data_IF_708267202086
#
_entry.id   IF_708267202086
#
_cell.length_a   1.000
_cell.length_b   1.000
_cell.length_c   1.000
_cell.angle_alpha   90.00
_cell.angle_beta   90.00
_cell.angle_gamma   90.00
#
_symmetry.space_group_name_H-M   'P 1'
#
loop_
_entity.id
_entity.type
_entity.pdbx_description
1 polymer ?
#
# COMPACT_ATOMS: atom_id res chain seq x y z
N UNK A 1 14.98 -6.58 5.06
CA UNK A 1 13.68 -7.50 4.91
C UNK A 1 12.22 -6.76 5.34
N UNK A 2 12.23 -6.20 6.79
CA UNK A 2 10.97 -5.43 7.42
C UNK A 2 10.47 -4.52 6.09
N UNK A 3 11.07 -3.52 5.54
CA UNK A 3 10.72 -2.70 4.85
C UNK A 3 9.51 -3.61 3.42
N UNK A 4 10.21 -4.46 2.44
CA UNK A 4 9.05 -5.35 2.10
C UNK A 4 7.90 -5.65 2.44
N UNK A 5 8.17 -6.20 3.51
CA UNK A 5 6.86 -6.81 4.39
C UNK A 5 5.72 -5.90 4.44
N UNK A 6 6.55 -4.50 5.78
CA UNK A 6 6.09 -3.41 5.74
C UNK A 6 5.12 -2.59 4.75
N UNK A 7 5.48 -2.58 3.58
CA UNK A 7 5.59 -1.89 2.38
C UNK A 7 4.27 -2.49 1.82
N UNK A 8 4.52 -4.18 1.34
CA UNK A 8 2.88 -4.55 1.44
C UNK A 8 2.22 -4.69 2.25
N UNK A 9 1.95 -4.46 3.40
CA UNK A 9 0.92 -4.49 4.45
C UNK A 9 0.16 -3.28 4.45
N UNK A 10 0.71 -2.23 4.11
CA UNK A 10 0.15 -0.57 3.75
C UNK A 10 -0.39 -0.63 2.43
N UNK A 11 -0.03 -1.28 1.66
CA UNK A 11 -0.76 -1.57 -0.12
C UNK A 11 -1.94 -2.26 0.09
N UNK A 12 -1.96 -2.77 1.21
CA UNK A 12 -3.42 -3.62 2.10
C UNK A 12 -4.22 -2.76 2.89
N UNK A 13 -3.24 -2.35 3.54
CA UNK A 13 -4.33 -1.00 4.36
C UNK A 13 -5.11 0.16 3.25
N UNK A 14 -4.23 0.62 2.30
CA UNK A 14 -5.01 1.66 1.20
C UNK A 14 -6.04 0.85 0.84
N UNK A 15 -5.86 -0.35 0.12
CA UNK A 15 -6.54 -0.93 -0.34
C UNK A 15 -8.03 -1.19 0.24
N UNK A 16 -7.90 -2.24 1.20
CA UNK A 16 -8.81 -2.10 2.25
C UNK A 16 -9.45 -0.98 2.82
N UNK A 17 -8.97 -0.08 3.18
CA UNK A 17 -9.67 1.67 3.57
C UNK A 17 -10.28 1.77 2.48
N UNK A 18 -10.16 1.76 1.04
CA UNK A 18 -10.77 2.50 0.16
C UNK A 18 -12.20 1.53 -0.39
N UNK A 19 -11.86 -0.27 0.02
CA UNK A 19 -13.65 -0.66 -0.09
C UNK A 19 -14.37 -0.47 0.77
N UNK A 20 -13.77 -0.37 2.32
CA UNK A 20 -14.35 0.16 3.03
C UNK A 20 -15.04 1.80 3.33
N UNK A 21 -14.42 2.85 2.55
CA UNK A 21 -14.84 3.89 2.26
C UNK A 21 -15.94 3.60 1.25
N UNK A 22 -16.00 3.10 0.12
CA UNK A 22 -16.88 2.76 -0.80
C UNK A 22 -17.95 1.96 0.23
N UNK A 23 -18.38 1.40 0.75
CA UNK A 23 -19.18 0.68 1.76
C UNK A 23 -19.82 1.54 2.88
N UNK A 24 -19.25 2.35 3.00
CA UNK A 24 -19.73 2.91 4.36
C UNK A 24 -20.93 4.18 3.91
N UNK A 25 -20.36 4.61 2.29
CA UNK A 25 -21.70 5.11 1.69
C UNK A 25 -22.85 4.29 1.68
N UNK A 26 -22.74 3.46 1.22
CA UNK A 26 -24.09 2.47 1.00
C UNK A 26 -24.47 2.02 2.03
N UNK A 27 -23.56 1.93 3.37
CA UNK A 27 -24.48 1.85 4.66
C UNK A 27 -25.06 2.77 5.33
N UNK A 28 -24.84 4.14 4.95
CA UNK A 28 -25.30 5.26 5.49
C UNK A 28 -26.51 5.15 4.91
N UNK A 29 -26.76 5.12 3.74
CA UNK A 29 -27.87 5.26 2.54
C UNK A 29 -29.16 4.48 3.00
N UNK A 30 -28.76 2.83 2.99
CA UNK A 30 -29.46 2.14 3.15
C UNK A 30 -29.66 0.92 4.40
N UNK A 31 -28.84 1.27 5.54
CA UNK A 31 -28.34 0.59 6.60
C UNK A 31 -27.27 -0.46 6.96
N UNK A 32 -26.97 -0.93 8.20
CA UNK A 32 -26.44 -1.97 7.61
C UNK A 32 -27.01 -3.10 8.11
N UNK A 33 -26.64 -4.51 6.77
CA UNK A 33 -27.38 -5.60 6.98
C UNK A 33 -25.82 -7.23 7.50
N UNK A 34 -26.56 -7.71 7.88
CA UNK A 34 -25.75 -9.04 8.32
C UNK A 34 -25.68 -9.93 7.27
N UNK A 35 -26.15 -9.56 6.13
CA UNK A 35 -26.07 -10.84 4.35
C UNK A 35 -24.53 -10.47 4.63
N UNK A 36 -24.26 -11.05 3.67
CA UNK A 36 -23.12 -11.41 2.79
C UNK A 36 -22.06 -10.51 2.56
N UNK A 37 -22.66 -9.54 2.35
CA UNK A 37 -21.87 -7.94 2.33
C UNK A 37 -21.54 -7.43 3.50
N UNK A 38 -22.24 -8.16 4.60
CA UNK A 38 -21.99 -7.54 5.76
C UNK A 38 -20.85 -8.11 6.30
N UNK A 39 -20.40 -9.65 6.49
CA UNK A 39 -19.70 -10.40 6.23
C UNK A 39 -18.51 -9.27 5.72
N UNK A 40 -18.56 -9.32 4.75
CA UNK A 40 -17.03 -9.36 3.83
C UNK A 40 -16.82 -7.95 4.36
N UNK A 41 -17.96 -7.06 4.54
CA UNK A 41 -17.15 -5.94 5.58
C UNK A 41 -16.33 -5.72 6.61
N UNK A 42 -16.97 -6.73 7.61
CA UNK A 42 -16.58 -6.89 8.66
C UNK A 42 -15.16 -7.53 8.63
N UNK A 43 -15.07 -8.75 7.69
CA UNK A 43 -13.47 -9.35 7.29
C UNK A 43 -12.35 -8.17 6.57
N UNK A 44 -13.11 -7.42 6.16
CA UNK A 44 -12.08 -6.24 5.24
C UNK A 44 -11.51 -5.47 6.53
N UNK A 45 -12.97 -4.82 7.62
CA UNK A 45 -12.22 -3.92 8.52
C UNK A 45 -11.32 -4.69 9.65
N UNK A 46 -11.69 -6.19 9.98
CA UNK A 46 -10.11 -6.93 10.87
C UNK A 46 -9.56 -7.16 10.29
N UNK A 47 -9.32 -7.03 8.52
CA UNK A 47 -8.17 -7.52 7.73
C UNK A 47 -7.18 -5.73 8.03
N UNK A 48 -8.25 -4.64 7.72
CA UNK A 48 -7.61 -3.08 7.66
C UNK A 48 -6.36 -3.09 9.20
N UNK A 49 -7.03 -3.35 10.60
CA UNK A 49 -6.91 -3.25 11.37
C UNK A 49 -6.00 -4.01 11.54
N UNK A 50 -5.10 -5.51 11.47
CA UNK A 50 -4.39 -6.34 11.42
C UNK A 50 -3.38 -5.81 10.88
N UNK A 51 -3.58 -5.40 9.22
CA UNK A 51 -2.75 -5.38 8.54
C UNK A 51 -2.00 -3.40 8.89
N UNK A 52 -2.83 -2.81 9.23
CA UNK A 52 -2.34 -1.60 10.19
C UNK A 52 -1.63 -1.64 11.29
N UNK A 53 -1.96 -2.22 12.32
CA UNK A 53 -1.11 -3.04 13.47
C UNK A 53 0.11 -3.82 13.29
N UNK A 54 0.18 -4.63 12.28
CA UNK A 54 1.49 -5.99 12.16
C UNK A 54 2.62 -4.70 10.76
N UNK A 55 1.45 -4.17 10.06
CA UNK A 55 2.83 -2.56 9.22
C UNK A 55 3.30 -1.78 10.23
N UNK A 56 2.55 -1.09 10.58
CA UNK A 56 3.55 -0.30 11.90
C UNK A 56 4.16 -0.91 12.70
N UNK A 57 4.25 -2.10 13.05
CA UNK A 57 5.03 -2.88 13.91
C UNK A 57 6.39 -2.81 13.22
N UNK A 58 5.82 -3.20 12.31
CA UNK A 58 7.08 -4.07 11.01
C UNK A 58 7.99 -2.84 10.31
N UNK A 59 7.07 -1.50 10.66
CA UNK A 59 7.97 0.02 10.15
C UNK A 59 8.77 0.09 11.18
N UNK A 60 8.80 -0.16 12.46
CA UNK A 60 9.46 0.66 13.71
C UNK A 60 10.66 -0.64 13.66
N UNK A 61 10.13 -2.05 12.89
CA UNK A 61 11.61 -2.73 13.06
C UNK A 61 12.29 -2.57 12.23
N UNK A 62 11.92 -2.06 10.79
CA UNK A 62 12.90 -1.30 9.62
C UNK A 62 13.67 -0.13 10.41
N UNK A 63 12.86 0.93 10.50
CA UNK A 63 13.89 2.05 11.22
C UNK A 63 14.94 1.57 12.06
N UNK A 64 14.72 0.71 13.26
CA UNK A 64 15.12 0.24 14.35
C UNK A 64 16.83 -0.62 13.67
N UNK A 65 16.57 -1.40 12.57
CA UNK A 65 17.46 -2.00 11.80
C UNK A 65 17.98 -1.78 10.67
N UNK A 66 17.72 -0.46 9.64
CA UNK A 66 18.09 -0.13 8.65
C UNK A 66 17.85 1.66 8.73
N UNK A 67 18.90 2.29 7.63
CA UNK A 67 18.67 3.45 7.68
C UNK A 67 17.58 4.21 7.31
N UNK A 68 16.84 5.40 8.28
CA UNK A 68 15.45 5.95 8.00
C UNK A 68 14.88 6.28 6.65
N UNK A 69 16.48 6.68 5.62
CA UNK A 69 16.35 7.34 3.98
C UNK A 69 15.42 6.15 3.32
N UNK A 70 16.16 5.19 3.50
CA UNK A 70 15.79 3.67 3.08
C UNK A 70 14.50 3.64 3.53
N UNK A 71 13.77 3.38 4.80
CA UNK A 71 13.11 2.60 5.40
C UNK A 71 11.68 3.59 4.43
N UNK A 72 11.89 5.17 5.06
CA UNK A 72 10.76 5.68 4.11
C UNK A 72 10.61 5.83 2.33
N UNK A 73 12.02 5.99 1.87
CA UNK A 73 11.58 5.57 0.12
C UNK A 73 11.49 4.26 -0.14
N UNK A 74 11.78 2.92 0.56
CA UNK A 74 10.91 2.07 0.62
C UNK A 74 9.33 1.80 0.61
N UNK A 75 9.44 2.29 1.60
CA UNK A 75 7.96 2.08 1.90
C UNK A 75 6.78 2.86 0.74
N UNK A 76 7.55 4.16 0.85
CA UNK A 76 6.58 5.43 -0.22
C UNK A 76 6.64 4.53 -1.79
N UNK A 77 7.36 3.72 -1.98
CA UNK A 77 7.05 2.93 -3.46
C UNK A 77 6.63 1.80 -3.21
N UNK A 78 6.58 0.98 -2.32
CA UNK A 78 5.82 -0.81 -2.60
C UNK A 78 4.76 -0.51 -2.10
N UNK A 79 4.16 0.20 -0.87
CA UNK A 79 2.66 0.62 -0.40
C UNK A 79 1.92 1.22 -2.27
N UNK A 80 2.05 1.85 -2.68
CA UNK A 80 1.38 2.22 -3.91
C UNK A 80 1.46 1.50 -4.76
N UNK A 81 2.93 0.46 -5.19
CA UNK A 81 2.95 -0.20 -6.33
C UNK A 81 1.99 -1.45 -5.86
N UNK A 82 1.59 -1.84 -4.54
CA UNK A 82 0.88 -3.01 -4.19
C UNK A 82 -0.52 -2.42 -4.16
N UNK A 83 -1.15 -1.28 -4.02
CA UNK A 83 -2.28 -0.05 -3.73
C UNK A 83 -2.70 -0.19 -5.14
N UNK A 84 -2.27 0.30 -6.13
CA UNK A 84 -2.50 0.17 -7.30
C UNK A 84 -2.77 -0.42 -8.05
N UNK A 85 -1.77 -1.90 -7.96
CA UNK A 85 -1.77 -3.05 -8.74
C UNK A 85 -3.35 -4.11 -8.04
N UNK A 86 -3.29 -3.90 -6.92
CA UNK A 86 -5.06 -4.43 -6.42
C UNK A 86 -5.91 -3.76 -6.74
N UNK A 87 -5.94 -2.37 -7.17
CA UNK A 87 -6.82 -1.29 -7.41
C UNK A 87 -7.16 -1.68 -8.67
N UNK A 88 -6.02 -1.90 -9.73
CA UNK A 88 -6.17 -1.80 -11.40
C UNK A 88 -6.90 -3.37 -11.70
N UNK A 89 -6.25 -4.23 -11.03
CA UNK A 89 -6.31 -6.02 -10.94
C UNK A 89 -7.92 -6.09 -10.54
N UNK A 90 -8.17 -6.11 -9.24
CA UNK A 90 -8.74 -6.51 -8.11
C UNK A 90 -10.11 -5.46 -8.14
N UNK A 91 -10.12 -4.51 -8.15
CA UNK A 91 -11.00 -2.87 -8.24
C UNK A 91 -11.42 -2.69 -9.52
N UNK A 92 -10.87 -3.28 -10.71
CA UNK A 92 -11.04 -2.67 -12.16
C UNK A 92 -11.15 -1.22 -12.64
N UNK A 93 -10.15 -0.64 -11.72
CA UNK A 93 -10.08 0.93 -11.88
C UNK A 93 -9.09 1.71 -12.89
N UNK A 94 -8.76 0.66 -13.83
CA UNK A 94 -8.39 1.12 -14.56
C UNK A 94 -9.33 0.68 -15.93
N UNK A 95 -10.06 0.16 -15.57
CA UNK A 95 -11.12 -0.19 -17.14
C UNK A 95 -11.42 1.00 -17.97
N UNK A 96 -11.90 1.45 -17.38
CA UNK A 96 -11.53 3.30 -18.29
C UNK A 96 -10.83 4.29 -18.26
N UNK A 97 -9.96 3.33 -18.32
CA UNK A 97 -8.17 4.29 -18.45
C UNK A 97 -8.22 4.25 -19.99
N UNK A 98 -7.89 5.55 -20.76
CA UNK A 98 -7.11 5.15 -21.94
C UNK A 98 -5.64 4.37 -21.98
N UNK A 99 -5.44 3.80 -23.20
CA UNK A 99 -4.14 2.61 -23.17
C UNK A 99 -3.02 3.33 -22.87
N UNK A 100 -2.95 4.73 -23.57
CA UNK A 100 -1.39 5.44 -22.67
C UNK A 100 -1.25 5.34 -21.39
N UNK A 101 -2.49 5.48 -20.42
CA UNK A 101 -2.76 5.71 -18.81
C UNK A 101 -2.06 4.53 -18.25
N UNK A 102 -1.85 3.34 -18.57
CA UNK A 102 -1.31 1.97 -18.22
C UNK A 102 0.21 2.21 -18.43
N UNK A 103 0.84 2.63 -19.56
CA UNK A 103 2.48 3.13 -20.11
C UNK A 103 2.78 4.04 -19.14
N UNK A 104 2.45 5.12 -18.68
CA UNK A 104 2.20 6.16 -17.42
C UNK A 104 2.49 5.68 -16.20
N UNK A 105 1.92 4.42 -16.13
CA UNK A 105 1.64 3.83 -14.63
C UNK A 105 2.95 3.24 -14.63
N UNK A 106 3.25 2.57 -15.45
CA UNK A 106 4.13 1.44 -15.68
C UNK A 106 5.89 2.37 -15.43
N UNK A 107 5.65 3.23 -16.65
CA UNK A 107 6.84 4.48 -16.23
C UNK A 107 7.46 4.83 -15.00
N UNK A 108 6.43 5.55 -14.49
CA UNK A 108 6.42 6.40 -13.00
C UNK A 108 6.51 5.34 -11.90
N UNK A 109 6.09 3.99 -12.31
CA UNK A 109 6.62 2.93 -10.82
C UNK A 109 7.94 2.31 -10.68
N UNK A 110 8.04 2.04 -12.46
CA UNK A 110 9.53 1.60 -12.79
C UNK A 110 10.67 2.87 -12.56
N UNK A 111 10.20 4.16 -12.36
CA UNK A 111 11.24 5.38 -12.15
C UNK A 111 11.65 5.36 -10.68
N UNK A 112 10.01 5.41 -9.93
CA UNK A 112 10.21 5.11 -8.45
C UNK A 112 11.21 3.71 -7.70
N UNK A 113 10.97 2.40 -8.50
CA UNK A 113 11.81 1.62 -8.40
C UNK A 113 13.12 1.55 -8.33
N UNK A 114 13.66 2.25 -9.47
CA UNK A 114 14.94 2.46 -9.84
C UNK A 114 15.31 3.80 -8.92
N UNK A 115 14.75 4.88 -8.77
CA UNK A 115 15.33 5.64 -7.59
C UNK A 115 15.44 5.11 -5.95
N UNK A 116 14.86 3.98 -5.53
CA UNK A 116 14.63 3.47 -4.61
C UNK A 116 15.98 2.94 -4.37
N UNK A 117 16.64 2.26 -5.79
CA UNK A 117 17.68 0.92 -5.86
C UNK A 117 18.93 2.00 -5.54
N UNK A 118 19.00 2.86 -6.63
CA UNK A 118 19.85 3.75 -6.51
C UNK A 118 20.33 4.64 -5.36
N UNK A 119 19.28 5.04 -4.59
CA UNK A 119 19.17 5.85 -2.87
C UNK A 119 19.76 4.28 -2.40
N UNK A 120 19.49 2.73 -2.15
CA UNK A 120 20.14 1.99 -1.78
C UNK A 120 21.09 1.45 -2.00
N UNK A 121 22.12 1.75 -3.07
CA UNK A 121 23.42 1.79 -3.44
C UNK A 121 23.90 2.81 -3.00
N UNK A 122 24.03 4.03 -2.99
CA UNK A 122 24.43 5.27 -2.78
C UNK A 122 25.09 5.29 -1.11
N UNK A 123 24.14 4.71 -0.65
CA UNK A 123 24.11 4.94 1.02
C UNK A 123 25.72 4.95 1.76
N UNK A 124 25.91 6.22 2.20
CA UNK A 124 27.12 6.35 2.62
C UNK A 124 26.76 6.80 3.94
N UNK A 125 27.16 5.95 4.90
CA UNK A 125 26.73 5.48 6.79
C UNK A 125 27.16 7.34 7.27
N UNK A 126 26.64 7.76 7.64
CA UNK A 126 26.82 9.43 8.15
C UNK A 126 27.76 8.97 9.70
N UNK A 127 29.20 8.06 9.93
CA UNK A 127 29.96 8.23 10.59
C UNK A 127 31.62 8.54 9.40
N UNK A 128 31.41 9.48 8.79
CA UNK A 128 32.13 9.77 7.79
C UNK A 128 32.29 10.75 7.43
N UNK A 129 31.92 11.79 8.49
CA UNK A 129 32.53 13.22 8.59
C UNK A 129 32.22 13.88 9.78
#
# INVERSE_FOLDING_TARGET
MPIVVAGVLFGFVATLAKILLDRAELVVAGGFDWSERGWLTGAALAGLILATGFGSYLVQVAHSTGPPDLVVAGLTVIDPLVGVTIGIMVLGEATSAPPWALIVFIVAGAVAALGVVDLARRHVPASAA
#
